data_IF_635941475532
#
_entry.id   IF_635941475532
#
_cell.length_a   1.000
_cell.length_b   1.000
_cell.length_c   1.000
_cell.angle_alpha   90.00
_cell.angle_beta   90.00
_cell.angle_gamma   90.00
#
_symmetry.space_group_name_H-M   'P 1'
#
loop_
_entity.id
_entity.type
_entity.pdbx_description
1 polymer ?
#
# COMPACT_ATOMS: atom_id res chain seq x y z
N UNK A 1 6.25 -17.94 1.64
CA UNK A 1 6.58 -16.72 2.66
C UNK A 1 5.26 -15.86 2.84
N UNK A 2 3.92 -16.15 1.88
CA UNK A 2 2.34 -15.23 2.47
C UNK A 2 1.87 -16.41 2.12
N UNK A 3 0.87 -16.19 3.01
CA UNK A 3 -0.61 -17.42 2.24
C UNK A 3 -1.29 -16.49 1.48
N UNK A 4 -2.56 -16.97 0.89
CA UNK A 4 -3.68 -16.14 -0.03
C UNK A 4 -4.71 -16.54 0.63
N UNK A 5 -5.71 -16.35 1.07
CA UNK A 5 -7.21 -16.78 1.97
C UNK A 5 -8.14 -15.90 1.12
N UNK A 6 -9.02 -16.74 1.26
CA UNK A 6 -10.82 -16.10 0.56
C UNK A 6 -11.17 -15.15 1.87
N UNK A 7 -12.11 -14.23 2.00
CA UNK A 7 -12.81 -13.44 2.85
C UNK A 7 -13.56 -13.30 3.17
N UNK A 8 -14.74 -13.21 4.32
CA UNK A 8 -16.27 -13.00 4.09
C UNK A 8 -16.46 -11.91 3.91
N UNK A 9 -17.08 -11.72 3.00
CA UNK A 9 -17.46 -10.36 2.65
C UNK A 9 -19.14 -10.13 2.71
N UNK A 10 -19.53 -9.04 2.83
CA UNK A 10 -20.51 -7.99 2.98
C UNK A 10 -21.24 -6.96 1.97
N UNK A 11 -22.48 -6.23 1.78
CA UNK A 11 -22.88 -5.55 0.63
C UNK A 11 -22.44 -4.27 1.68
N UNK A 12 -21.92 -2.83 1.13
CA UNK A 12 -21.86 -1.77 2.24
C UNK A 12 -23.02 -1.45 2.65
N UNK A 13 -23.92 -1.47 3.01
CA UNK A 13 -25.85 -1.05 3.44
C UNK A 13 -25.26 -2.06 4.83
N UNK A 14 -24.59 -2.65 5.47
CA UNK A 14 -24.05 -3.47 6.01
C UNK A 14 -23.39 -2.95 7.49
N UNK A 15 -22.47 -1.55 7.04
CA UNK A 15 -21.49 -0.95 7.66
C UNK A 15 -21.98 0.15 8.37
N UNK A 16 -21.41 0.23 9.35
CA UNK A 16 -22.26 0.82 10.83
C UNK A 16 -21.22 2.42 10.67
N UNK A 17 -22.26 3.31 11.40
CA UNK A 17 -21.26 4.56 11.26
C UNK A 17 -19.80 4.47 12.11
N UNK A 18 -18.56 5.20 12.00
CA UNK A 18 -17.47 5.04 12.75
C UNK A 18 -16.47 5.25 11.54
N UNK A 19 -15.08 4.98 12.31
CA UNK A 19 -14.11 5.36 11.41
C UNK A 19 -12.81 4.46 11.95
N UNK A 20 -13.10 3.18 12.96
CA UNK A 20 -12.22 2.35 13.06
C UNK A 20 -11.81 1.69 12.37
N UNK A 21 -12.48 0.61 11.30
CA UNK A 21 -11.74 0.35 10.17
C UNK A 21 -11.83 0.31 8.51
N UNK A 22 -11.65 0.19 8.14
CA UNK A 22 -11.48 0.28 6.26
C UNK A 22 -12.23 -0.99 6.18
N UNK A 23 -13.50 -0.54 5.06
CA UNK A 23 -14.07 -0.93 4.31
C UNK A 23 -13.59 -1.06 2.40
N UNK A 24 -13.25 -2.61 2.32
CA UNK A 24 -12.37 -2.49 0.99
C UNK A 24 -12.59 -3.08 0.36
N UNK A 25 -12.91 -2.41 -1.15
CA UNK A 25 -13.76 -3.49 -2.36
C UNK A 25 -12.59 -3.42 -3.51
N UNK A 26 -12.97 -4.13 -4.40
CA UNK A 26 -11.65 -4.28 -5.22
C UNK A 26 -11.33 -3.41 -6.21
N UNK A 27 -11.41 -2.16 -5.80
CA UNK A 27 -11.28 -0.79 -6.56
C UNK A 27 -9.81 -0.69 -6.38
N UNK A 28 -8.86 -0.27 -6.94
CA UNK A 28 -7.62 0.70 -7.15
C UNK A 28 -7.39 1.71 -6.57
N UNK A 29 -9.00 2.09 -6.96
CA UNK A 29 -9.13 3.96 -6.20
C UNK A 29 -8.61 3.96 -4.62
N UNK A 30 -8.11 4.75 -3.92
CA UNK A 30 -7.94 5.32 -2.28
C UNK A 30 -7.37 3.97 -2.31
N UNK A 31 -6.49 3.22 -2.79
CA UNK A 31 -5.97 2.10 -2.11
C UNK A 31 -7.37 0.75 -1.64
N UNK A 32 -8.45 0.92 -2.38
CA UNK A 32 -9.26 0.14 -2.40
C UNK A 32 -10.55 0.39 -1.45
N UNK A 33 -9.84 1.28 -0.79
CA UNK A 33 -11.08 1.71 0.68
C UNK A 33 -12.34 2.70 -0.18
N UNK A 34 -13.34 2.29 -0.14
CA UNK A 34 -14.31 2.84 -0.33
C UNK A 34 -14.91 3.51 0.31
N UNK A 35 -14.94 3.57 1.99
CA UNK A 35 -15.10 4.23 3.03
C UNK A 35 -14.81 3.62 4.53
N UNK A 36 -15.23 4.30 5.34
CA UNK A 36 -14.65 3.63 7.09
C UNK A 36 -15.74 3.19 7.55
N UNK A 37 -15.61 2.21 8.57
CA UNK A 37 -16.98 2.33 9.40
C UNK A 37 -16.69 2.02 10.44
N UNK A 38 -18.03 1.72 11.49
CA UNK A 38 -17.15 1.37 13.24
C UNK A 38 -17.28 0.17 12.63
N UNK A 39 -17.39 -0.85 14.04
CA UNK A 39 -17.58 -2.02 14.27
C UNK A 39 -18.59 -2.86 13.52
N UNK A 40 -18.65 -4.02 12.85
CA UNK A 40 -19.68 -4.63 12.36
C UNK A 40 -19.83 -5.80 12.65
N UNK A 41 -18.73 -6.58 13.03
CA UNK A 41 -19.20 -8.08 13.21
C UNK A 41 -16.96 -8.78 13.85
N UNK A 42 -16.99 -9.74 14.53
CA UNK A 42 -15.71 -10.39 14.36
C UNK A 42 -15.56 -11.39 13.31
N UNK A 43 -16.31 -11.73 12.64
CA UNK A 43 -16.30 -12.91 11.52
C UNK A 43 -15.92 -12.58 10.57
N UNK A 44 -16.12 -11.62 10.01
CA UNK A 44 -16.20 -10.97 8.73
C UNK A 44 -14.42 -9.95 8.78
N UNK A 45 -13.81 -9.66 10.18
CA UNK A 45 -12.68 -8.40 10.00
C UNK A 45 -11.82 -9.28 9.87
N UNK A 46 -10.73 -8.99 8.97
CA UNK A 46 -9.48 -8.82 8.79
C UNK A 46 -8.66 -8.23 9.86
N UNK A 47 -7.60 -8.90 9.69
CA UNK A 47 -6.97 -8.47 11.09
C UNK A 47 -5.87 -7.45 10.21
N UNK A 48 -5.00 -6.52 10.82
CA UNK A 48 -3.96 -5.48 10.71
C UNK A 48 -2.66 -6.46 9.87
N UNK A 49 -1.68 -5.96 9.50
CA UNK A 49 -0.69 -6.04 8.85
C UNK A 49 -0.83 -7.30 7.98
N UNK A 50 -1.65 -6.94 6.90
CA UNK A 50 -2.45 -8.01 6.05
C UNK A 50 -2.34 -7.41 4.75
N UNK A 51 -1.90 -7.71 3.41
CA UNK A 51 -2.43 -7.30 2.15
C UNK A 51 -4.10 -7.72 1.37
N UNK A 52 -4.52 -6.76 0.93
CA UNK A 52 -5.94 -6.98 0.55
C UNK A 52 -5.43 -7.01 -1.09
N UNK A 53 -6.12 -8.32 -1.58
CA UNK A 53 -5.87 -8.32 -3.00
C UNK A 53 -7.24 -8.11 -3.80
N UNK A 54 -7.80 -7.24 -4.64
CA UNK A 54 -8.79 -6.99 -5.43
C UNK A 54 -9.14 -7.92 -6.54
N UNK A 55 -9.77 -8.81 -6.84
CA UNK A 55 -9.68 -9.90 -7.71
C UNK A 55 -10.13 -9.07 -9.26
N UNK A 56 -9.99 -7.51 -9.16
CA UNK A 56 -10.60 -7.30 -10.76
C UNK A 56 -9.30 -6.47 -11.11
N UNK A 57 -8.93 -5.62 -10.23
CA UNK A 57 -7.13 -5.09 -11.24
C UNK A 57 -5.98 -5.66 -10.47
N UNK A 58 -6.20 -6.72 -9.66
CA UNK A 58 -5.05 -8.06 -9.08
C UNK A 58 -4.33 -6.64 -8.34
N UNK A 59 -4.48 -5.41 -8.24
CA UNK A 59 -3.81 -4.52 -6.78
C UNK A 59 -3.84 -4.78 -5.38
N UNK A 60 -2.38 -5.32 -4.91
CA UNK A 60 -1.94 -5.37 -3.31
C UNK A 60 -2.07 -3.75 -2.72
N UNK A 61 -2.82 -3.84 -1.58
CA UNK A 61 -2.74 -3.12 -0.44
C UNK A 61 -2.24 -3.30 0.90
N UNK A 62 -1.52 -3.21 1.11
CA UNK A 62 -1.28 -3.14 2.53
C UNK A 62 -2.06 -2.58 3.88
N UNK A 63 -2.60 -3.38 4.72
CA UNK A 63 -3.45 -2.98 5.27
C UNK A 63 -2.89 -2.39 6.93
N UNK A 64 -2.39 -1.37 7.78
CA UNK A 64 -2.17 -0.97 8.48
C UNK A 64 -2.95 -1.32 10.15
N UNK A 65 -4.70 -1.42 9.30
CA UNK A 65 -5.47 -1.27 10.29
C UNK A 65 -6.22 -2.48 10.27
N UNK A 66 -7.22 -3.22 11.14
CA UNK A 66 -8.08 -4.19 10.50
C UNK A 66 -8.93 -3.51 9.54
N UNK A 67 -10.03 -4.41 8.75
CA UNK A 67 -10.67 -4.20 8.00
C UNK A 67 -11.72 -5.60 7.39
N UNK A 68 -12.65 -4.70 6.82
CA UNK A 68 -13.70 -5.46 6.35
C UNK A 68 -13.63 -5.22 4.71
N UNK A 69 -13.87 -6.66 4.21
CA UNK A 69 -13.93 -6.78 2.79
C UNK A 69 -15.72 -6.94 2.11
N UNK A 70 -15.23 -6.02 0.94
CA UNK A 70 -16.54 -5.97 0.20
C UNK A 70 -16.56 -7.41 -0.66
N UNK A 71 -17.08 -7.57 -1.90
CA UNK A 71 -17.36 -9.16 -2.89
C UNK A 71 -16.08 -9.20 -3.32
N UNK A 72 -15.42 -10.00 -4.06
CA UNK A 72 -14.32 -10.52 -4.84
C UNK A 72 -12.66 -10.09 -4.66
N UNK A 73 -12.74 -10.20 -3.21
CA UNK A 73 -11.22 -9.75 -2.65
C UNK A 73 -10.74 -10.96 -1.63
N UNK A 74 -9.66 -11.14 -1.34
CA UNK A 74 -8.38 -11.82 -0.85
C UNK A 74 -7.54 -11.30 0.06
N UNK A 75 -7.58 -12.24 0.92
CA UNK A 75 -6.43 -11.69 2.46
C UNK A 75 -4.87 -12.07 1.86
N UNK A 76 -4.16 -11.41 1.93
CA UNK A 76 -2.43 -11.98 2.17
C UNK A 76 -1.54 -11.91 3.57
N UNK A 77 -1.79 -13.15 3.65
CA UNK A 77 -0.63 -13.23 5.29
C UNK A 77 0.54 -13.85 5.69
N UNK A 78 1.53 -12.65 6.31
CA UNK A 78 2.97 -12.99 6.33
C UNK A 78 2.86 -14.79 6.78
N UNK A 79 3.73 -15.53 6.27
CA UNK A 79 3.44 -17.00 7.14
C UNK A 79 4.33 -16.32 8.41
N UNK A 80 4.14 -17.32 9.61
CA UNK A 80 4.39 -17.10 10.76
C UNK A 80 6.18 -16.44 10.95
N UNK A 81 6.76 -17.63 10.22
CA UNK A 81 8.03 -17.34 9.90
C UNK A 81 8.47 -15.72 9.91
N UNK A 82 8.37 -14.92 8.77
CA UNK A 82 8.31 -13.97 8.62
C UNK A 82 7.70 -12.74 9.65
N UNK A 83 6.51 -12.71 9.65
CA UNK A 83 5.51 -12.06 10.23
C UNK A 83 6.12 -10.81 11.33
N UNK A 84 7.16 -11.32 12.62
CA UNK A 84 7.80 -10.31 12.97
C UNK A 84 9.06 -9.93 12.46
N UNK A 85 9.02 -10.25 11.23
CA UNK A 85 10.51 -9.11 10.35
C UNK A 85 9.74 -8.03 9.79
N UNK A 86 8.61 -8.24 9.57
CA UNK A 86 7.80 -7.25 8.22
C UNK A 86 7.43 -6.02 9.19
N UNK A 87 8.22 -4.75 8.86
CA UNK A 87 7.94 -3.51 9.71
C UNK A 87 7.17 -2.79 8.49
N UNK A 88 6.65 -1.39 8.72
CA UNK A 88 5.77 -0.53 8.08
C UNK A 88 6.78 -0.45 6.70
N UNK A 89 7.82 -0.50 6.06
CA UNK A 89 9.04 0.04 5.13
C UNK A 89 9.18 -1.21 4.79
N UNK A 90 9.57 -2.30 5.33
CA UNK A 90 9.47 -3.91 4.59
C UNK A 90 8.11 -4.00 4.13
N UNK A 91 7.37 -4.13 4.51
CA UNK A 91 5.84 -3.63 4.20
C UNK A 91 5.69 -3.15 2.61
N UNK A 92 5.84 -1.79 2.64
CA UNK A 92 5.83 -1.07 1.56
C UNK A 92 7.26 -2.04 0.21
N UNK A 93 8.14 -2.50 0.23
CA UNK A 93 9.16 -3.26 -0.39
C UNK A 93 8.31 -4.42 -0.75
N UNK A 94 7.82 -5.24 0.48
CA UNK A 94 6.83 -6.44 -0.44
C UNK A 94 5.64 -6.07 -1.28
N UNK A 95 4.77 -5.00 -0.82
CA UNK A 95 3.88 -4.27 -1.56
C UNK A 95 4.51 -3.64 -3.01
N UNK A 96 5.50 -3.38 -3.47
CA UNK A 96 5.86 -3.77 -4.61
C UNK A 96 6.38 -4.64 -5.05
N UNK A 97 6.61 -6.08 -4.66
CA UNK A 97 7.13 -7.16 -4.89
C UNK A 97 5.54 -7.39 -5.35
N UNK A 98 4.53 -7.94 -4.06
CA UNK A 98 3.58 -8.40 -4.02
C UNK A 98 2.73 -7.68 -5.81
N UNK A 99 2.38 -6.11 -6.38
CA UNK A 99 1.72 -5.86 -6.97
C UNK A 99 2.68 -6.60 -8.47
N UNK A 100 4.04 -6.54 -8.67
CA UNK A 100 4.81 -7.24 -9.72
C UNK A 100 4.15 -8.35 -10.23
N UNK A 101 3.05 -9.44 -9.52
CA UNK A 101 2.54 -10.66 -9.61
C UNK A 101 1.50 -10.24 -10.32
N UNK A 102 0.51 -8.85 -10.76
CA UNK A 102 -0.31 -8.32 -11.25
C UNK A 102 -0.21 -9.18 -12.86
N UNK A 103 0.37 -8.72 -13.12
CA UNK A 103 0.52 -9.75 -14.78
C UNK A 103 0.23 -10.90 -14.69
N UNK A 104 0.96 -11.93 -14.13
CA UNK A 104 0.28 -13.38 -14.24
C UNK A 104 -0.81 -13.18 -13.42
N UNK A 105 -1.00 -12.92 -12.64
CA UNK A 105 -2.61 -12.95 -12.12
C UNK A 105 -3.94 -12.45 -13.03
N UNK A 106 -3.96 -11.50 -13.73
CA UNK A 106 -4.60 -11.01 -14.96
C UNK A 106 -4.62 -12.13 -16.02
N UNK A 107 -3.47 -12.78 -16.18
CA UNK A 107 -4.16 -14.31 -17.59
C UNK A 107 -4.90 -15.64 -17.05
N UNK A 108 -5.21 -15.15 -15.53
CA UNK A 108 -5.85 -16.30 -15.38
C UNK A 108 -7.73 -16.20 -14.69
N UNK A 109 -8.07 -17.67 -14.80
CA UNK A 109 -9.25 -16.95 -14.15
C UNK A 109 -9.34 -17.02 -12.73
N UNK A 110 -10.69 -15.98 -11.98
CA UNK A 110 -10.78 -15.96 -10.74
C UNK A 110 -10.56 -17.28 -9.39
N UNK A 111 -10.75 -18.50 -10.54
CA UNK A 111 -10.95 -20.01 -9.64
C UNK A 111 -9.64 -19.98 -9.54
N UNK A 112 -8.55 -19.89 -10.25
CA UNK A 112 -7.19 -20.20 -10.51
C UNK A 112 -6.61 -19.04 -9.76
N UNK A 113 -6.47 -17.86 -9.55
CA UNK A 113 -5.51 -17.20 -8.80
C UNK A 113 -5.08 -17.64 -7.54
N UNK A 114 -5.87 -17.99 -6.82
CA UNK A 114 -5.32 -19.18 -5.67
C UNK A 114 -3.93 -19.43 -6.02
N UNK A 115 -4.02 -20.21 -6.67
CA UNK A 115 -3.33 -21.79 -7.52
C UNK A 115 -1.53 -20.86 -7.53
N UNK A 116 -2.20 -20.16 -8.45
CA UNK A 116 -1.17 -19.23 -9.45
C UNK A 116 -0.50 -18.29 -8.58
N UNK A 117 -1.04 -17.99 -7.49
CA UNK A 117 -0.06 -16.94 -6.56
C UNK A 117 0.71 -18.00 -5.74
N UNK A 118 -0.05 -18.99 -5.47
CA UNK A 118 1.39 -20.02 -4.47
C UNK A 118 2.05 -20.68 -5.55
N UNK A 119 2.09 -20.77 -7.06
CA UNK A 119 3.17 -21.28 -7.95
C UNK A 119 4.72 -20.33 -8.32
N UNK A 120 4.25 -18.99 -7.82
CA UNK A 120 5.15 -18.01 -8.12
C UNK A 120 6.33 -17.83 -7.50
N UNK A 121 7.31 -17.53 -7.86
CA UNK A 121 8.37 -17.45 -7.32
C UNK A 121 9.06 -16.38 -7.66
N UNK A 122 9.28 -15.20 -6.11
CA UNK A 122 9.99 -14.10 -6.14
C UNK A 122 11.79 -14.18 -5.44
N UNK A 123 12.19 -13.23 -6.17
CA UNK A 123 13.71 -13.16 -5.86
C UNK A 123 13.73 -12.01 -4.78
N UNK A 124 14.83 -12.54 -3.47
CA UNK A 124 14.64 -11.61 -2.51
C UNK A 124 15.97 -10.86 -2.65
N UNK A 125 16.33 -9.86 -2.16
CA UNK A 125 17.60 -9.40 -1.52
C UNK A 125 18.17 -10.09 -0.31
N UNK A 126 19.41 -10.97 -0.85
CA UNK A 126 20.34 -11.64 -0.07
C UNK A 126 21.32 -11.21 0.71
N UNK A 127 21.87 -11.40 2.26
CA UNK A 127 22.75 -10.66 2.58
C UNK A 127 24.22 -11.36 2.00
N UNK A 128 24.94 -10.47 1.71
CA UNK A 128 26.30 -10.23 0.93
C UNK A 128 26.87 -11.82 1.14
N UNK A 129 26.92 -12.53 2.64
CA UNK A 129 27.39 -13.92 2.98
C UNK A 129 26.49 -15.19 2.62
N UNK A 130 25.33 -14.76 2.31
CA UNK A 130 24.49 -15.60 2.09
C UNK A 130 24.44 -16.27 0.07
N UNK A 131 24.24 -17.44 -0.30
CA UNK A 131 24.64 -17.89 -1.68
C UNK A 131 23.40 -18.47 -1.87
N UNK A 132 22.35 -18.48 -1.16
CA UNK A 132 21.01 -18.91 -1.57
C UNK A 132 19.77 -18.39 -0.77
N UNK A 133 18.67 -18.45 -1.07
CA UNK A 133 17.46 -17.58 -0.77
C UNK A 133 16.75 -18.60 1.04
N UNK A 134 17.48 -18.91 1.42
CA UNK A 134 16.81 -18.99 2.92
C UNK A 134 16.63 -18.04 3.51
N UNK A 135 15.52 -18.16 4.55
CA UNK A 135 15.18 -17.45 5.71
C UNK A 135 16.18 -16.43 5.99
N UNK A 136 16.89 -17.35 6.41
CA UNK A 136 18.15 -16.02 7.44
C UNK A 136 19.35 -15.79 6.44
N UNK A 137 18.92 -16.26 5.21
CA UNK A 137 19.84 -15.66 3.87
C UNK A 137 19.35 -14.14 3.44
N UNK A 138 18.12 -14.10 4.07
CA UNK A 138 17.47 -13.01 3.56
C UNK A 138 17.13 -10.94 4.34
N UNK A 139 17.63 -10.91 3.24
CA UNK A 139 18.37 -8.73 3.61
C UNK A 139 17.45 -8.53 4.35
N UNK A 140 16.48 -8.32 4.78
CA UNK A 140 15.38 -7.88 5.53
C UNK A 140 16.19 -6.15 6.11
N UNK A 141 17.39 -5.84 6.31
CA UNK A 141 17.82 -4.54 6.83
C UNK A 141 17.81 -3.66 5.31
N UNK A 142 18.76 -4.48 4.39
CA UNK A 142 18.89 -3.84 3.11
C UNK A 142 17.10 -3.51 2.51
N UNK A 143 16.29 -4.14 2.75
CA UNK A 143 14.68 -3.74 2.37
C UNK A 143 14.43 -2.65 3.04
N UNK A 144 14.85 -2.53 4.41
CA UNK A 144 14.05 -1.39 5.11
C UNK A 144 15.14 -0.69 4.67
N UNK A 145 16.80 -0.38 4.87
CA UNK A 145 17.23 0.96 4.71
C UNK A 145 16.57 1.56 3.10
N UNK A 146 16.99 0.16 1.75
CA UNK A 146 16.78 0.89 0.62
C UNK A 146 15.22 1.59 0.78
N UNK A 147 14.22 1.04 1.36
CA UNK A 147 13.18 2.01 1.47
C UNK A 147 13.26 3.21 1.90
N UNK A 148 14.38 3.56 3.28
CA UNK A 148 14.01 4.42 3.63
C UNK A 148 14.87 5.39 3.15
N UNK A 149 16.00 4.90 2.16
CA UNK A 149 16.83 6.02 1.18
C UNK A 149 15.45 6.39 0.44
N UNK A 150 15.20 5.71 -0.05
CA UNK A 150 13.92 6.42 -1.55
C UNK A 150 12.80 7.50 -0.77
N UNK A 151 12.36 7.13 0.03
CA UNK A 151 11.61 8.01 0.84
C UNK A 151 12.47 9.51 1.22
N UNK A 152 13.70 9.48 1.76
CA UNK A 152 14.41 10.25 2.21
C UNK A 152 15.00 11.11 1.00
N UNK A 153 14.74 10.49 -0.34
CA UNK A 153 15.31 11.91 -1.53
C UNK A 153 13.75 12.15 -2.15
N UNK A 154 13.10 10.91 -1.93
CA UNK A 154 11.41 12.04 -2.16
C UNK A 154 11.18 13.19 -1.50
N UNK A 155 11.47 13.35 -0.29
CA UNK A 155 10.97 14.07 0.34
C UNK A 155 11.71 15.34 0.06
N UNK A 156 13.22 15.61 0.18
CA UNK A 156 14.22 16.15 -0.35
C UNK A 156 14.00 16.88 -1.18
N UNK A 157 13.28 15.90 -2.55
CA UNK A 157 12.71 16.85 -3.89
C UNK A 157 12.01 17.39 -3.76
N UNK A 158 10.49 16.96 -3.09
CA UNK A 158 9.60 17.64 -2.30
C UNK A 158 9.64 19.10 -1.80
N UNK A 159 10.43 18.85 -1.27
CA UNK A 159 10.93 19.97 -0.49
C UNK A 159 11.69 21.41 -1.12
N UNK A 160 12.65 20.64 -2.42
CA UNK A 160 13.60 21.73 -2.97
C UNK A 160 12.56 21.74 -4.00
N UNK A 161 11.47 21.35 -5.14
CA UNK A 161 10.34 22.01 -5.56
C UNK A 161 9.42 23.51 -4.90
N UNK A 162 8.73 22.65 -3.49
CA UNK A 162 8.22 23.72 -3.29
C UNK A 162 8.84 24.62 -2.49
N UNK A 163 9.98 24.55 -2.14
CA UNK A 163 10.97 26.30 -2.32
C UNK A 163 11.22 26.79 -3.22
N UNK A 164 11.35 25.60 -4.68
CA UNK A 164 11.48 26.47 -5.52
C UNK A 164 10.00 27.64 -6.34
N UNK A 165 9.32 26.83 -6.05
CA UNK A 165 7.93 27.44 -6.00
C UNK A 165 7.89 29.07 -5.09
N UNK A 166 8.18 28.66 -3.72
CA UNK A 166 7.46 29.82 -2.99
C UNK A 166 8.91 31.25 -3.25
N UNK A 167 10.18 31.02 -4.21
CA UNK A 167 10.93 32.01 -4.25
C UNK A 167 10.45 32.56 -5.48
N UNK A 168 10.43 31.76 -6.62
CA UNK A 168 9.25 32.24 -7.68
C UNK A 168 8.43 32.92 -7.58
N UNK A 169 7.76 32.35 -6.75
CA UNK A 169 5.84 33.58 -6.42
C UNK A 169 6.79 34.99 -5.78
N UNK A 170 7.48 34.61 -4.91
CA UNK A 170 8.09 35.90 -4.26
C UNK A 170 8.69 37.18 -5.12
N UNK A 171 9.48 36.76 -5.92
CA UNK A 171 10.15 37.11 -7.44
C UNK A 171 9.32 37.80 -7.99
N UNK A 172 8.27 37.10 -8.43
CA UNK A 172 6.93 37.95 -9.34
C UNK A 172 6.11 39.00 -8.43
N UNK A 173 5.75 38.56 -7.03
CA UNK A 173 5.24 39.66 -6.03
C UNK A 173 6.10 41.11 -5.95
N UNK A 174 7.92 40.82 -5.98
CA UNK A 174 8.29 42.03 -5.42
C UNK A 174 8.20 43.19 -7.03
N UNK A 175 8.15 42.44 -7.96
CA UNK A 175 8.10 43.06 -9.46
C UNK A 175 7.00 43.65 -9.82
N UNK A 176 6.00 43.17 -9.00
CA UNK A 176 4.34 44.35 -8.95
C UNK A 176 4.44 45.05 -8.09
N UNK A 177 4.82 46.63 -8.77
CA UNK A 177 4.43 47.31 -8.34
C UNK A 177 3.57 48.21 -7.78
N UNK A 178 2.68 48.22 -6.72
CA UNK A 178 1.49 48.64 -6.09
C UNK A 178 0.90 50.07 -6.73
N UNK A 179 -0.02 49.40 -7.57
CA UNK A 179 -0.72 50.33 -8.72
C UNK A 179 -1.51 51.25 -7.39
N UNK A 180 -0.65 52.39 -7.45
CA UNK A 180 -1.60 53.20 -7.12
C UNK A 180 -3.05 53.75 -7.36
N UNK A 181 -3.74 53.30 -6.30
CA UNK A 181 -5.46 53.70 -6.07
C UNK A 181 -5.58 54.82 -6.73
N UNK A 182 -5.70 55.63 -7.56
CA UNK A 182 -6.28 57.14 -7.61
C UNK A 182 -7.03 57.32 -6.79
N UNK A 183 -6.29 58.39 -6.08
CA UNK A 183 -7.19 59.55 -5.25
C UNK A 183 -7.58 60.16 -6.11
N UNK A 184 -9.11 59.44 -5.78
CA UNK A 184 -9.96 60.28 -6.30
C UNK A 184 -11.30 60.39 -5.11
N UNK A 185 -11.20 61.29 -4.75
CA UNK A 185 -11.83 62.26 -3.48
C UNK A 185 -11.02 61.70 -2.25
#
# INVERSE_FOLDING_TARGET
MFEIEKTLSFNKDALTQGQDYDYITRTSQNQGVLQTTGFVNAENLNPPFTWSLGLLQMDFFYRKKSWYAGQFMRKITPKTEIENKINSRIAHYFTTLLNALKLPLLSVLVRDIDKTFREQKIQLPLKPTAKTQTLDGIDFHFMRTFINALMKQTIQGVVQYSSAKIQAAKEIVSQETPTQKDSLF
#
